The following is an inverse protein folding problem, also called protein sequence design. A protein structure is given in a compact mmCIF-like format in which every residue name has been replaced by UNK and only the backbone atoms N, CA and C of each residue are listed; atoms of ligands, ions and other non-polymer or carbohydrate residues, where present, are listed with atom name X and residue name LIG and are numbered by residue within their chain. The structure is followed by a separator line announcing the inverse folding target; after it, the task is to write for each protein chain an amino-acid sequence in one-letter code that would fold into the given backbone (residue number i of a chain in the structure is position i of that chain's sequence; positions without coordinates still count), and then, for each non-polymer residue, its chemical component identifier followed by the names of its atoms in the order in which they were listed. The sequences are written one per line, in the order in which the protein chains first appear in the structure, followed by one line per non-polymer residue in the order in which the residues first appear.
data_IF_087617990336
#
_entry.id   IF_087617990336
#
_cell.length_a   1.000
_cell.length_b   1.000
_cell.length_c   1.000
_cell.angle_alpha   90.00
_cell.angle_beta   90.00
_cell.angle_gamma   90.00
#
_symmetry.space_group_name_H-M   'P 1'
#
loop_
_entity.id
_entity.type
_entity.pdbx_description
1 polymer ?
#
# COMPACT_ATOMS: atom_id res chain seq x y z
N UNK A 1 -36.27 -2.24 -25.68
CA UNK A 1 -35.87 -2.42 -24.18
C UNK A 1 -37.26 -1.82 -23.42
N UNK A 2 -37.98 -2.44 -22.30
CA UNK A 2 -38.51 -1.31 -21.46
C UNK A 2 -37.75 -0.31 -20.44
N UNK A 3 -38.87 0.30 -19.71
CA UNK A 3 -37.87 1.38 -19.59
C UNK A 3 -37.55 0.77 -18.03
N UNK A 4 -35.87 0.85 -17.65
CA UNK A 4 -35.29 0.47 -16.22
C UNK A 4 -36.12 1.60 -15.42
N UNK A 5 -37.05 0.98 -15.04
CA UNK A 5 -37.28 1.68 -13.63
C UNK A 5 -36.12 2.12 -12.11
N UNK A 6 -35.37 3.06 -12.63
CA UNK A 6 -34.04 3.03 -11.32
C UNK A 6 -34.75 3.46 -10.22
N UNK A 7 -35.67 3.58 -9.83
CA UNK A 7 -36.05 4.17 -8.53
C UNK A 7 -36.91 3.43 -7.41
N UNK A 8 -37.24 3.15 -6.12
CA UNK A 8 -37.82 2.16 -5.36
C UNK A 8 -38.71 1.63 -5.50
N UNK A 9 -38.90 0.26 -5.11
CA UNK A 9 -40.54 -0.38 -5.68
C UNK A 9 -41.61 0.90 -4.98
N UNK A 10 -42.42 1.00 -5.84
CA UNK A 10 -44.07 1.78 -5.48
C UNK A 10 -44.46 1.29 -4.12
N UNK A 11 -44.95 2.40 -3.36
CA UNK A 11 -45.04 2.28 -1.82
C UNK A 11 -46.59 1.09 -1.74
N UNK A 12 -46.51 0.06 -1.03
CA UNK A 12 -47.47 -0.71 -1.28
C UNK A 12 -47.32 -1.73 -1.70
N UNK A 13 -46.35 -2.45 -2.57
CA UNK A 13 -46.12 -3.36 -3.19
C UNK A 13 -45.30 -4.62 -2.10
N UNK A 14 -45.67 -5.60 -2.35
CA UNK A 14 -45.48 -6.77 -1.45
C UNK A 14 -43.94 -6.87 -1.21
N UNK A 15 -43.12 -6.02 -2.15
CA UNK A 15 -41.37 -5.92 -2.22
C UNK A 15 -41.22 -4.71 -1.46
N UNK A 16 -41.81 -3.52 -1.21
CA UNK A 16 -41.53 -2.31 -0.55
C UNK A 16 -41.30 -2.44 0.84
N UNK A 17 -41.68 -3.65 1.65
CA UNK A 17 -41.41 -3.62 3.17
C UNK A 17 -40.04 -4.38 3.01
N UNK A 18 -39.81 -5.33 2.54
CA UNK A 18 -38.47 -5.69 2.48
C UNK A 18 -37.58 -5.18 2.14
N UNK A 19 -37.34 -4.06 0.97
CA UNK A 19 -36.39 -2.86 0.44
C UNK A 19 -36.41 -1.83 1.44
N UNK A 20 -37.34 -1.13 2.43
CA UNK A 20 -37.30 -0.87 3.21
C UNK A 20 -36.58 -0.85 4.45
N UNK A 21 -36.99 -1.84 4.79
CA UNK A 21 -36.00 -2.73 6.26
C UNK A 21 -35.11 -2.75 5.69
N UNK A 22 -34.15 -3.24 4.36
CA UNK A 22 -33.17 -2.77 4.17
C UNK A 22 -31.95 -2.32 4.28
N UNK A 23 -33.14 -0.96 3.55
CA UNK A 23 -33.11 0.61 3.69
C UNK A 23 -32.08 0.89 5.05
N UNK A 24 -33.58 0.94 5.85
CA UNK A 24 -33.10 1.55 7.14
C UNK A 24 -31.77 0.69 7.79
N UNK A 25 -31.85 -0.45 7.86
CA UNK A 25 -30.98 -1.55 8.65
C UNK A 25 -29.67 -1.19 8.00
N UNK A 26 -29.11 -0.91 6.68
CA UNK A 26 -27.57 -0.86 5.89
C UNK A 26 -27.37 0.94 6.20
N UNK A 27 -28.54 1.98 6.29
CA UNK A 27 -28.16 3.09 7.01
C UNK A 27 -27.73 2.88 8.07
N UNK A 28 -28.23 2.72 9.05
CA UNK A 28 -27.63 2.30 10.70
C UNK A 28 -26.13 1.62 10.83
N UNK A 29 -26.50 0.63 9.84
CA UNK A 29 -24.68 -0.24 9.73
C UNK A 29 -24.24 1.12 9.20
N UNK A 30 -24.12 1.16 8.45
CA UNK A 30 -23.41 2.46 8.15
C UNK A 30 -22.80 2.98 8.45
N UNK A 31 -23.85 4.07 8.94
CA UNK A 31 -23.59 4.82 9.69
C UNK A 31 -23.12 4.99 11.30
N UNK A 32 -23.04 3.37 11.94
CA UNK A 32 -22.33 3.20 12.85
C UNK A 32 -20.64 3.32 12.28
N UNK A 33 -20.76 2.82 11.82
CA UNK A 33 -18.91 2.41 10.99
C UNK A 33 -18.79 3.55 10.61
N UNK A 34 -19.63 4.61 10.15
CA UNK A 34 -18.76 5.89 10.00
C UNK A 34 -18.19 6.72 10.89
N UNK A 35 -19.42 6.06 12.25
CA UNK A 35 -19.24 7.15 13.04
C UNK A 35 -18.14 6.68 14.53
N UNK A 36 -17.49 5.59 14.36
CA UNK A 36 -16.95 4.93 15.38
C UNK A 36 -15.66 4.95 14.20
N UNK A 37 -15.41 4.96 13.08
CA UNK A 37 -13.96 5.06 12.44
C UNK A 37 -13.88 6.56 12.81
N UNK A 38 -14.61 7.50 12.49
CA UNK A 38 -14.26 8.75 12.63
C UNK A 38 -14.03 9.28 14.10
N UNK A 39 -14.27 8.83 15.31
CA UNK A 39 -14.16 8.54 16.57
C UNK A 39 -12.63 8.42 16.56
N UNK A 40 -12.35 6.90 15.36
CA UNK A 40 -11.18 6.54 16.45
C UNK A 40 -9.89 7.03 15.71
N UNK A 41 -10.45 8.02 14.13
CA UNK A 41 -9.25 9.10 13.21
C UNK A 41 -9.07 10.08 14.28
N UNK A 42 -10.44 10.82 14.72
CA UNK A 42 -9.94 11.82 15.65
C UNK A 42 -9.35 11.85 16.84
N UNK A 43 -8.95 10.72 17.22
CA UNK A 43 -8.42 10.75 18.31
C UNK A 43 -6.72 10.51 18.01
N UNK A 44 -6.37 9.27 17.23
CA UNK A 44 -5.28 9.86 16.23
C UNK A 44 -4.91 10.78 15.47
N UNK A 45 -5.58 11.55 14.82
CA UNK A 45 -5.20 12.99 14.82
C UNK A 45 -5.40 14.00 16.40
N UNK A 46 -5.36 13.71 17.29
CA UNK A 46 -5.28 14.20 18.52
C UNK A 46 -3.98 13.80 19.30
N UNK A 47 -3.58 12.87 18.78
CA UNK A 47 -2.41 12.61 20.08
C UNK A 47 -1.49 12.30 18.10
N UNK A 48 -0.93 13.22 17.41
CA UNK A 48 -0.60 12.94 16.07
C UNK A 48 1.07 13.21 16.13
N UNK A 49 2.08 12.63 17.54
CA UNK A 49 3.18 12.50 17.36
C UNK A 49 4.28 11.60 16.49
N UNK A 50 3.70 10.78 15.72
CA UNK A 50 4.68 10.14 14.68
C UNK A 50 3.35 10.07 13.51
N UNK A 51 3.86 11.29 12.73
CA UNK A 51 3.10 11.34 11.53
C UNK A 51 3.88 10.08 10.73
N UNK A 52 4.65 9.59 10.88
CA UNK A 52 5.42 8.65 9.14
C UNK A 52 4.72 7.41 9.62
N UNK A 53 4.43 6.91 10.37
CA UNK A 53 3.20 5.87 10.73
C UNK A 53 1.82 5.99 10.89
N UNK A 54 1.15 7.10 11.32
CA UNK A 54 0.25 7.47 11.78
C UNK A 54 -0.87 7.77 10.76
N UNK A 55 -0.02 8.66 9.22
CA UNK A 55 -0.68 8.87 8.50
C UNK A 55 -1.07 7.83 7.32
N UNK A 56 -0.14 6.27 7.71
CA UNK A 56 -0.89 5.38 6.48
C UNK A 56 -1.97 4.56 7.57
N UNK A 57 -1.82 4.52 9.25
CA UNK A 57 -3.33 4.04 9.88
C UNK A 57 -4.18 4.67 9.47
N UNK A 58 -4.28 6.23 9.67
CA UNK A 58 -5.67 7.14 9.36
C UNK A 58 -6.28 6.80 7.47
N UNK A 59 -5.44 6.61 6.66
CA UNK A 59 -5.79 6.38 5.65
C UNK A 59 -6.24 4.91 5.58
N UNK A 60 -5.74 3.96 6.18
CA UNK A 60 -6.34 2.37 6.12
C UNK A 60 -7.43 2.63 7.08
N UNK A 61 -7.75 3.46 8.06
CA UNK A 61 -9.05 3.51 8.52
C UNK A 61 -10.05 4.18 7.98
N UNK A 62 -9.77 4.94 6.80
CA UNK A 62 -10.87 5.65 5.86
C UNK A 62 -11.01 4.24 5.13
N UNK A 63 -10.79 3.19 4.71
CA UNK A 63 -11.16 2.37 4.35
C UNK A 63 -12.78 1.83 4.29
N UNK A 64 -13.59 1.86 6.04
CA UNK A 64 -14.45 1.76 6.56
C UNK A 64 -15.86 2.56 6.25
N UNK A 65 -15.59 3.73 6.34
CA UNK A 65 -16.36 5.06 5.38
C UNK A 65 -16.40 4.58 4.46
N UNK A 66 -15.38 4.64 3.86
CA UNK A 66 -16.10 4.85 2.15
C UNK A 66 -16.18 3.50 1.45
N UNK A 67 -15.93 2.62 2.01
CA UNK A 67 -16.81 1.06 1.87
C UNK A 67 -18.32 1.41 2.35
N UNK A 68 -18.27 1.59 3.25
CA UNK A 68 -19.84 1.94 3.91
C UNK A 68 -20.65 2.90 3.07
N UNK A 69 -20.64 3.53 3.27
CA UNK A 69 -20.83 4.98 2.14
C UNK A 69 -20.99 4.38 0.44
N UNK A 70 -20.10 4.14 0.31
CA UNK A 70 -20.40 3.32 -1.03
C UNK A 70 -21.64 2.55 -1.53
N UNK A 71 -21.59 1.34 -0.61
CA UNK A 71 -22.02 0.42 -0.89
C UNK A 71 -23.66 1.10 0.08
N UNK A 72 -24.17 1.53 0.58
CA UNK A 72 -25.15 2.48 1.38
C UNK A 72 -25.70 3.25 -0.07
N UNK A 73 -25.06 4.11 -0.82
CA UNK A 73 -25.42 4.31 -2.12
C UNK A 73 -25.52 3.38 -3.39
N UNK A 74 -25.22 2.57 -2.98
CA UNK A 74 -25.33 1.47 -4.57
C UNK A 74 -26.66 0.95 -4.13
N UNK A 75 -26.90 0.46 -2.87
CA UNK A 75 -28.40 -0.09 -2.35
C UNK A 75 -29.10 1.03 -2.43
N UNK A 76 -29.29 2.20 -2.11
CA UNK A 76 -30.32 3.07 -2.08
C UNK A 76 -30.39 3.61 -3.56
N UNK A 77 -29.61 3.47 -4.41
CA UNK A 77 -29.64 4.25 -5.89
C UNK A 77 -28.66 3.15 -6.58
N UNK A 78 -29.78 2.71 -7.53
CA UNK A 78 -29.03 1.26 -8.55
C UNK A 78 -28.23 2.33 -9.55
N UNK A 79 -28.65 3.34 -9.74
CA UNK A 79 -27.70 4.29 -11.05
C UNK A 79 -26.10 4.26 -10.64
N UNK A 80 -25.91 4.90 -9.03
CA UNK A 80 -24.86 5.05 -8.79
C UNK A 80 -23.61 3.63 -8.26
N UNK A 81 -24.44 2.39 -8.54
CA UNK A 81 -23.74 1.55 -7.82
C UNK A 81 -22.18 1.14 -8.38
N UNK A 82 -22.41 0.92 -9.91
CA UNK A 82 -20.59 0.83 -10.61
C UNK A 82 -19.94 1.98 -10.31
N UNK A 83 -20.69 3.19 -9.80
CA UNK A 83 -19.78 4.24 -9.91
C UNK A 83 -18.43 4.32 -8.78
N UNK A 84 -19.61 3.92 -7.36
CA UNK A 84 -19.39 3.29 -6.17
C UNK A 84 -18.81 2.09 -6.06
N UNK A 85 -18.61 1.41 -6.74
CA UNK A 85 -17.68 -0.26 -6.88
C UNK A 85 -16.39 0.08 -6.98
N UNK A 86 -16.72 0.94 -8.68
CA UNK A 86 -15.00 1.10 -9.22
C UNK A 86 -14.08 1.94 -7.77
N UNK A 87 -15.16 3.29 -7.02
CA UNK A 87 -14.22 4.27 -5.97
C UNK A 87 -13.74 3.05 -5.12
N UNK A 88 -14.83 1.70 -4.81
CA UNK A 88 -14.13 0.79 -3.40
C UNK A 88 -12.95 0.20 -3.94
N UNK A 89 -13.19 -0.33 -5.16
CA UNK A 89 -12.18 -1.42 -5.63
C UNK A 89 -10.60 -0.72 -5.93
N UNK A 90 -10.63 1.04 -6.08
CA UNK A 90 -9.55 1.63 -6.11
C UNK A 90 -8.86 2.40 -5.08
N UNK A 91 -9.86 2.16 -4.02
CA UNK A 91 -9.41 2.54 -2.63
C UNK A 91 -8.53 1.48 -1.68
N UNK A 92 -9.04 -0.22 -2.48
CA UNK A 92 -8.70 -1.06 -1.94
C UNK A 92 -7.42 -1.46 -2.38
N UNK A 93 -6.78 -0.83 -3.53
CA UNK A 93 -5.04 -0.89 -4.19
C UNK A 93 -4.37 0.08 -3.19
N UNK A 94 -5.03 1.41 -2.83
CA UNK A 94 -4.54 2.27 -2.10
C UNK A 94 -4.05 1.58 -0.78
N UNK A 95 -4.98 0.91 -0.19
CA UNK A 95 -4.91 0.07 1.36
C UNK A 95 -3.84 -0.88 1.39
N UNK A 96 -4.22 -1.82 0.24
CA UNK A 96 -2.86 -2.35 0.77
C UNK A 96 -1.56 -1.90 0.37
N UNK A 97 -1.17 -0.80 -0.09
CA UNK A 97 0.63 -0.07 -0.52
C UNK A 97 0.09 0.57 0.78
N UNK A 98 -0.54 1.23 1.38
CA UNK A 98 -0.83 2.14 2.75
C UNK A 98 -0.21 1.06 3.78
N UNK A 99 -0.56 0.15 3.98
CA UNK A 99 -0.46 -1.13 5.12
C UNK A 99 1.31 -1.52 4.70
N UNK A 100 1.46 -1.94 3.55
CA UNK A 100 3.01 -2.12 2.89
C UNK A 100 3.89 -0.63 3.61
N UNK A 101 3.64 0.34 3.49
CA UNK A 101 4.15 1.71 3.80
C UNK A 101 4.49 1.59 5.37
N UNK A 102 3.09 1.05 5.96
CA UNK A 102 3.30 1.30 7.49
C UNK A 102 4.15 0.19 7.82
N UNK A 103 3.98 -1.19 7.27
CA UNK A 103 5.09 -1.97 7.88
C UNK A 103 6.23 -1.39 7.78
N UNK A 104 6.83 -0.53 6.61
CA UNK A 104 8.52 0.03 6.13
C UNK A 104 8.45 1.02 7.88
N UNK A 105 7.50 1.45 7.65
CA UNK A 105 7.53 2.91 8.70
C UNK A 105 7.66 2.39 10.55
N UNK A 106 7.53 0.78 10.64
CA UNK A 106 7.47 0.53 11.85
C UNK A 106 8.73 -0.07 11.66
N UNK A 107 9.52 -0.18 10.49
CA UNK A 107 10.82 -0.83 11.28
C UNK A 107 12.18 0.41 11.48
N UNK A 108 11.75 1.39 10.80
CA UNK A 108 12.39 2.45 11.23
C UNK A 108 12.14 3.76 10.58
N UNK A 109 12.65 4.64 10.77
CA UNK A 109 12.66 6.38 10.28
C UNK A 109 12.93 6.61 9.41
N UNK A 110 14.16 5.94 9.22
CA UNK A 110 15.69 6.33 8.15
C UNK A 110 15.30 5.04 7.69
N UNK A 111 15.91 5.32 5.75
CA UNK A 111 16.14 4.50 4.92
C UNK A 111 17.01 3.05 5.17
N UNK A 112 18.11 3.51 6.22
CA UNK A 112 19.54 2.69 7.16
C UNK A 112 18.51 2.07 7.72
N UNK A 113 17.80 2.55 8.81
CA UNK A 113 17.24 1.46 9.99
C UNK A 113 16.57 0.13 8.86
N UNK A 114 15.70 1.13 8.31
CA UNK A 114 14.93 -0.46 7.38
C UNK A 114 16.22 -1.18 6.52
N UNK A 115 17.45 -0.53 6.00
CA UNK A 115 17.96 -1.33 5.78
C UNK A 115 18.68 -2.44 6.27
N UNK A 116 18.91 -1.94 7.27
CA UNK A 116 20.05 -2.91 8.38
C UNK A 116 18.75 -4.26 8.77
N UNK A 117 17.70 -3.75 9.45
CA UNK A 117 16.61 -4.38 9.85
C UNK A 117 16.58 -6.02 8.46
N UNK A 118 16.48 -6.07 7.51
CA UNK A 118 16.88 -6.67 6.63
C UNK A 118 17.88 -6.89 5.96
N UNK A 119 19.28 -6.50 6.47
CA UNK A 119 20.67 -6.81 6.28
C UNK A 119 20.73 -7.90 6.72
N UNK A 120 20.67 -8.56 7.79
CA UNK A 120 20.89 -9.00 9.47
C UNK A 120 20.63 -10.51 8.29
N UNK A 121 19.13 -10.58 7.63
CA UNK A 121 17.93 -11.40 7.72
C UNK A 121 18.59 -12.59 6.79
N UNK A 122 18.59 -13.99 7.06
CA UNK A 122 19.09 -14.86 6.00
C UNK A 122 18.43 -14.97 4.94
N UNK A 123 18.62 -15.99 4.02
CA UNK A 123 18.00 -16.28 2.52
C UNK A 123 16.74 -17.22 2.58
N UNK A 124 15.47 -16.39 2.57
CA UNK A 124 14.79 -16.91 3.18
C UNK A 124 13.98 -17.62 1.21
N UNK A 125 13.20 -18.86 2.00
CA UNK A 125 12.51 -19.38 0.57
C UNK A 125 10.85 -18.35 0.42
N UNK A 126 10.80 -18.46 -0.85
CA UNK A 126 9.18 -17.45 -0.88
C UNK A 126 7.97 -18.64 -0.64
N UNK A 127 6.89 -17.76 -0.20
CA UNK A 127 5.55 -18.50 -0.13
C UNK A 127 5.27 -19.22 -0.90
N UNK A 128 4.09 -20.75 -0.43
CA UNK A 128 3.50 -21.29 -1.25
C UNK A 128 2.79 -20.04 -2.09
N UNK A 129 2.77 -20.21 -3.57
CA UNK A 129 2.88 -21.84 -4.06
C UNK A 129 4.87 -21.56 -4.81
N UNK A 130 5.49 -20.52 -4.38
CA UNK A 130 6.40 -20.21 -5.17
C UNK A 130 7.98 -20.74 -4.55
N UNK A 131 7.32 -21.99 -3.54
CA UNK A 131 8.27 -22.33 -2.18
C UNK A 131 9.64 -22.67 -2.83
N UNK A 132 9.61 -22.65 -4.24
CA UNK A 132 11.13 -23.21 -5.03
C UNK A 132 12.14 -21.94 -5.30
N UNK A 133 11.42 -21.13 -5.00
CA UNK A 133 12.47 -19.93 -5.08
C UNK A 133 12.74 -19.33 -4.20
N UNK A 134 14.24 -19.05 -3.82
CA UNK A 134 15.18 -18.44 -2.36
C UNK A 134 15.41 -17.20 -2.73
N UNK A 135 15.47 -16.05 -1.67
CA UNK A 135 15.80 -14.66 -2.32
C UNK A 135 16.17 -14.47 -0.83
N UNK A 136 17.09 -13.34 -0.95
CA UNK A 136 17.81 -12.56 -0.19
C UNK A 136 17.47 -11.45 0.30
N UNK A 137 16.63 -10.89 1.53
CA UNK A 137 16.20 -9.88 1.99
C UNK A 137 17.40 -8.90 1.61
N UNK A 138 18.74 -9.38 2.33
CA UNK A 138 19.77 -8.10 2.54
C UNK A 138 20.20 -7.34 1.08
N UNK A 139 19.35 -7.69 0.12
CA UNK A 139 19.89 -6.81 -1.04
C UNK A 139 19.02 -5.79 -1.11
N UNK A 140 19.10 -4.73 -1.37
CA UNK A 140 19.23 -3.18 -1.44
C UNK A 140 17.83 -3.34 -2.45
N UNK A 141 18.19 -3.39 -3.36
CA UNK A 141 16.90 -3.86 -4.55
C UNK A 141 15.51 -4.58 -3.58
N UNK A 142 15.30 -5.20 -2.69
CA UNK A 142 14.14 -6.37 -2.21
C UNK A 142 13.36 -5.34 -1.58
N UNK A 143 13.35 -4.36 -1.57
CA UNK A 143 12.42 -3.49 -1.00
C UNK A 143 11.74 -2.82 -1.51
N UNK A 144 12.67 -2.24 -3.01
CA UNK A 144 12.04 -1.45 -3.96
C UNK A 144 11.25 -2.85 -4.98
N UNK A 145 11.77 -4.08 -5.12
CA UNK A 145 10.54 -5.01 -5.67
C UNK A 145 9.28 -5.42 -4.74
N UNK A 146 9.15 -5.21 -3.67
CA UNK A 146 8.25 -5.25 -3.02
C UNK A 146 7.37 -3.80 -3.15
N UNK A 147 7.97 -2.33 -2.81
CA UNK A 147 6.95 -1.47 -3.19
C UNK A 147 6.33 -1.70 -4.35
N UNK A 148 7.48 -1.92 -5.74
CA UNK A 148 6.78 -1.76 -6.84
C UNK A 148 5.38 -3.58 -7.01
N UNK A 149 5.63 -4.43 -6.60
CA UNK A 149 4.80 -5.34 -6.20
C UNK A 149 3.29 -4.83 -5.87
N UNK A 150 3.32 -3.97 -4.72
CA UNK A 150 1.93 -3.45 -4.10
C UNK A 150 1.61 -2.05 -5.72
N UNK A 151 2.41 -1.33 -5.56
CA UNK A 151 2.07 -0.12 -6.24
C UNK A 151 1.66 -0.57 -7.64
N UNK A 152 1.93 -1.82 -8.12
CA UNK A 152 1.50 -2.08 -10.04
C UNK A 152 -0.41 -2.36 -9.90
N UNK A 153 -0.84 -2.70 -8.28
CA UNK A 153 -2.01 -3.19 -8.05
C UNK A 153 -2.76 -1.42 -8.04
N UNK A 154 -2.28 -0.46 -7.45
CA UNK A 154 -2.43 1.01 -7.42
C UNK A 154 -2.61 1.85 -8.66
N UNK A 155 -1.89 1.28 -9.48
CA UNK A 155 -1.74 1.69 -11.08
C UNK A 155 -2.86 1.08 -11.79
N UNK A 156 -3.05 -0.38 -11.91
CA UNK A 156 -3.68 -0.88 -12.56
C UNK A 156 -4.87 -1.02 -12.56
N UNK A 157 -5.54 -0.95 -11.63
CA UNK A 157 -6.86 -0.76 -10.73
C UNK A 157 -7.68 0.13 -11.90
N UNK A 158 -7.10 1.50 -11.58
CA UNK A 158 -7.66 2.48 -12.13
C UNK A 158 -7.69 2.51 -13.98
N UNK A 159 -6.73 2.08 -14.16
CA UNK A 159 -6.56 2.12 -16.02
C UNK A 159 -7.07 0.80 -16.18
N UNK A 160 -7.69 -0.05 -15.42
CA UNK A 160 -8.67 -1.09 -15.89
C UNK A 160 -10.16 -0.32 -16.15
N UNK A 161 -10.22 -0.09 -15.02
CA UNK A 161 -11.56 0.80 -14.65
C UNK A 161 -11.94 1.39 -16.07
N UNK A 162 -10.65 2.64 -16.51
CA UNK A 162 -11.10 3.38 -17.43
C UNK A 162 -10.79 2.20 -18.76
N UNK A 163 -10.45 1.17 -19.07
CA UNK A 163 -10.87 0.52 -20.31
C UNK A 163 -11.83 -0.03 -19.76
N UNK A 164 -13.04 -0.76 -18.99
CA UNK A 164 -14.25 -1.49 -18.67
C UNK A 164 -14.68 -0.36 -19.07
N UNK A 165 -14.82 1.04 -18.84
CA UNK A 165 -15.74 2.05 -19.13
C UNK A 165 -15.56 2.59 -20.30
N UNK A 166 -14.59 2.39 -21.34
CA UNK A 166 -14.41 2.39 -22.91
C UNK A 166 -15.04 1.23 -23.60
N UNK A 167 -14.75 -0.24 -23.14
CA UNK A 167 -15.46 -1.12 -23.69
C UNK A 167 -16.35 -0.86 -23.74
N UNK A 168 -17.36 -0.87 -22.42
CA UNK A 168 -18.82 -0.19 -22.15
C UNK A 168 -19.30 0.45 -23.33
N UNK A 169 -18.51 1.84 -24.16
CA UNK A 169 -19.16 2.53 -24.54
C UNK A 169 -19.09 2.14 -25.96
N UNK A 170 -18.28 1.43 -26.39
CA UNK A 170 -18.03 0.22 -27.85
C UNK A 170 -19.08 -0.50 -27.53
N UNK A 171 -19.59 -1.03 -26.66
CA UNK A 171 -20.75 -1.98 -26.53
C UNK A 171 -19.86 -3.44 -26.80
N UNK A 172 -18.60 -3.44 -25.95
CA UNK A 172 -18.12 -5.05 -25.66
C UNK A 172 -17.86 -5.41 -24.28
N UNK A 173 -17.93 -4.50 -23.35
CA UNK A 173 -18.06 -4.72 -21.86
C UNK A 173 -18.70 -6.42 -21.84
N UNK A 174 -20.00 -5.75 -21.46
CA UNK A 174 -20.94 -6.81 -21.12
C UNK A 174 -20.95 -7.52 -19.88
N UNK A 175 -21.46 -6.97 -18.50
CA UNK A 175 -21.15 -7.49 -17.23
C UNK A 175 -21.84 -8.54 -17.34
N UNK A 176 -23.08 -9.10 -17.68
CA UNK A 176 -23.77 -10.49 -17.54
C UNK A 176 -22.93 -11.66 -18.32
N UNK A 177 -22.35 -11.69 -18.75
CA UNK A 177 -21.64 -12.68 -19.87
C UNK A 177 -20.12 -12.88 -19.29
N UNK A 178 -20.14 -14.01 -18.95
CA UNK A 178 -18.71 -14.88 -18.72
C UNK A 178 -17.78 -15.06 -20.50
N UNK A 179 -18.44 -15.13 -21.07
CA UNK A 179 -17.79 -15.21 -22.46
C UNK A 179 -16.67 -14.58 -22.91
N UNK A 180 -15.40 -15.17 -22.77
CA UNK A 180 -13.99 -14.60 -23.77
C UNK A 180 -13.83 -13.67 -24.81
N UNK A 181 -15.56 -13.32 -25.29
CA UNK A 181 -15.47 -12.75 -26.12
C UNK A 181 -15.67 -11.25 -26.05
N UNK A 182 -16.34 -10.84 -24.69
CA UNK A 182 -16.44 -9.95 -24.03
C UNK A 182 -15.11 -9.02 -23.39
N UNK A 183 -14.90 -7.96 -23.05
CA UNK A 183 -13.91 -7.42 -22.34
C UNK A 183 -13.58 -7.60 -20.81
N UNK A 184 -14.99 -7.92 -20.34
CA UNK A 184 -15.71 -7.73 -18.81
C UNK A 184 -14.64 -9.10 -18.17
N UNK A 185 -14.51 -10.17 -18.92
CA UNK A 185 -13.55 -11.31 -18.06
C UNK A 185 -12.30 -11.41 -17.96
N UNK A 186 -11.76 -10.70 -19.27
CA UNK A 186 -10.40 -9.78 -19.39
C UNK A 186 -9.92 -8.96 -18.25
N UNK A 187 -10.99 -8.03 -17.83
CA UNK A 187 -10.51 -6.97 -17.10
C UNK A 187 -10.76 -7.85 -15.48
N UNK A 188 -11.59 -8.59 -15.09
CA UNK A 188 -11.62 -9.57 -13.91
C UNK A 188 -10.35 -9.94 -14.05
N UNK A 189 -9.86 -11.21 -14.67
CA UNK A 189 -9.29 -12.12 -14.68
C UNK A 189 -7.33 -10.82 -14.81
N UNK A 190 -7.39 -9.63 -15.44
CA UNK A 190 -6.46 -9.31 -14.98
C UNK A 190 -6.25 -8.80 -13.59
N UNK A 191 -7.18 -8.28 -12.85
CA UNK A 191 -7.16 -7.44 -11.51
C UNK A 191 -7.12 -8.68 -10.42
N UNK A 192 -7.98 -9.67 -10.78
CA UNK A 192 -7.54 -10.91 -9.81
C UNK A 192 -5.96 -11.32 -9.93
N UNK A 193 -5.31 -11.35 -10.78
CA UNK A 193 -3.65 -11.98 -10.89
C UNK A 193 -3.23 -10.33 -10.04
N UNK A 194 -3.13 -9.10 -10.66
CA UNK A 194 -2.46 -7.85 -10.09
C UNK A 194 -3.15 -7.61 -8.81
N UNK A 195 -4.20 -8.57 -7.77
CA UNK A 195 -4.07 -7.72 -6.66
C UNK A 195 -3.78 -9.35 -5.93
N UNK A 196 -3.51 -10.32 -6.46
CA UNK A 196 -2.82 -11.51 -5.55
C UNK A 196 -1.28 -11.37 -5.60
N UNK A 197 -0.75 -10.89 -7.07
CA UNK A 197 0.66 -10.19 -6.95
C UNK A 197 0.80 -9.14 -5.76
N UNK A 198 0.18 -8.28 -5.26
CA UNK A 198 0.42 -7.53 -4.47
C UNK A 198 0.15 -7.73 -3.15
N UNK A 199 -0.96 -8.56 -2.93
CA UNK A 199 -0.89 -9.61 -1.43
C UNK A 199 0.09 -10.27 -1.42
N UNK A 200 0.79 -10.89 -2.51
CA UNK A 200 1.75 -12.08 -2.01
C UNK A 200 2.91 -11.48 -2.06
N UNK A 201 3.07 -10.16 -2.63
CA UNK A 201 4.53 -9.32 -2.05
C UNK A 201 4.59 -8.47 -0.82
N UNK A 202 2.69 -8.28 -0.63
CA UNK A 202 2.64 -7.74 0.97
C UNK A 202 3.02 -9.01 2.10
N UNK A 203 2.54 -10.00 1.94
CA UNK A 203 2.68 -11.29 2.97
C UNK A 203 4.42 -11.47 2.97
N UNK A 204 4.60 -11.46 1.70
CA UNK A 204 5.95 -11.52 1.63
C UNK A 204 7.01 -11.06 2.87
N UNK A 205 6.94 -9.41 2.50
CA UNK A 205 7.59 -8.52 3.46
C UNK A 205 7.24 -8.79 4.85
N UNK A 206 5.83 -8.70 4.96
CA UNK A 206 5.15 -8.99 6.53
C UNK A 206 6.07 -10.58 6.76
N UNK A 207 6.15 -11.56 6.59
CA UNK A 207 6.49 -12.71 6.94
C UNK A 207 8.12 -12.62 7.26
N UNK A 208 9.08 -11.63 6.25
CA UNK A 208 10.07 -11.22 7.05
C UNK A 208 10.52 -10.20 7.73
N UNK A 209 9.60 -9.80 8.16
CA UNK A 209 9.67 -8.50 9.32
C UNK A 209 8.79 -8.88 10.83
N UNK A 210 8.11 -9.92 10.60
CA UNK A 210 7.40 -10.11 11.54
C UNK A 210 7.56 -10.43 12.97
N UNK A 211 9.35 -10.69 12.83
CA UNK A 211 10.24 -11.33 14.07
C UNK A 211 10.40 -9.94 14.82
N UNK A 212 10.54 -8.55 14.24
CA UNK A 212 10.89 -7.39 14.62
C UNK A 212 9.54 -6.90 15.24
N UNK A 213 8.71 -7.14 14.13
CA UNK A 213 7.49 -5.88 14.37
C UNK A 213 6.59 -6.80 15.39
N UNK A 214 6.47 -7.74 16.17
CA UNK A 214 6.41 -8.61 17.55
C UNK A 214 5.29 -7.30 18.20
N UNK A 215 5.61 -6.34 18.82
CA UNK A 215 5.11 -5.28 19.70
C UNK A 215 4.32 -5.31 18.92
N UNK A 216 3.37 -4.72 17.87
CA UNK A 216 2.88 -3.89 17.14
C UNK A 216 1.09 -4.62 16.74
N UNK A 217 1.34 -6.14 16.95
CA UNK A 217 0.26 -6.89 17.00
C UNK A 217 -0.23 -6.96 15.46
N UNK A 218 0.76 -6.93 14.35
CA UNK A 218 0.78 -6.94 13.32
C UNK A 218 -0.60 -7.75 12.39
N UNK A 219 -0.32 -9.27 13.10
CA UNK A 219 -1.36 -10.38 12.80
C UNK A 219 -3.14 -9.41 12.48
N UNK A 220 -2.62 -8.74 13.81
CA UNK A 220 -4.43 -8.13 13.85
C UNK A 220 -4.91 -7.16 12.71
N UNK A 221 -3.98 -6.75 12.43
CA UNK A 221 -3.75 -5.39 11.73
C UNK A 221 -3.92 -5.79 9.96
N UNK A 222 -3.21 -7.04 10.09
CA UNK A 222 -3.20 -7.71 8.48
C UNK A 222 -4.72 -8.50 8.30
N UNK A 223 -5.01 -9.20 9.51
CA UNK A 223 -6.47 -9.77 9.60
C UNK A 223 -7.38 -8.64 9.53
N UNK A 224 -7.54 -7.33 9.90
CA UNK A 224 -8.11 -6.62 9.85
C UNK A 224 -8.32 -6.25 8.18
N UNK A 225 -7.37 -5.87 7.49
CA UNK A 225 -7.30 -5.52 6.59
C UNK A 225 -8.40 -6.59 5.16
N UNK A 226 -7.83 -7.78 5.54
CA UNK A 226 -7.74 -8.83 4.40
C UNK A 226 -9.39 -9.31 5.28
N UNK A 227 -10.09 -9.14 5.94
CA UNK A 227 -10.88 -9.62 6.42
C UNK A 227 -12.14 -8.38 5.49
N UNK A 228 -12.22 -7.75 5.30
CA UNK A 228 -12.72 -6.63 4.44
C UNK A 228 -12.77 -6.97 3.14
N UNK A 229 -11.53 -7.16 2.65
CA UNK A 229 -10.98 -7.38 1.14
C UNK A 229 -11.58 -8.83 0.79
N UNK A 230 -11.26 -9.81 1.55
CA UNK A 230 -11.42 -10.89 0.92
C UNK A 230 -13.29 -11.39 1.05
N UNK A 231 -13.67 -11.05 2.36
CA UNK A 231 -15.53 -11.31 2.23
C UNK A 231 -15.81 -10.68 1.59
N UNK A 232 -15.52 -8.95 1.47
CA UNK A 232 -16.40 -8.71 -0.13
C UNK A 232 -16.26 -9.08 -1.64
N UNK A 233 -15.01 -9.90 -1.75
CA UNK A 233 -14.80 -10.18 -2.95
C UNK A 233 -15.58 -11.50 -3.04
N UNK A 234 -15.30 -12.30 -2.23
CA UNK A 234 -16.37 -13.81 -2.42
C UNK A 234 -17.51 -13.71 -2.18
N UNK A 235 -17.79 -12.36 -1.70
CA UNK A 235 -19.69 -12.27 -1.49
C UNK A 235 -20.42 -11.75 -3.09
N UNK A 236 -19.41 -10.86 -3.68
CA UNK A 236 -19.03 -10.33 -5.40
C UNK A 236 -19.30 -11.91 -6.06
N UNK A 237 -18.20 -12.50 -5.93
CA UNK A 237 -18.40 -13.71 -6.56
C UNK A 237 -19.85 -14.57 -6.42
N UNK A 238 -20.06 -14.83 -5.48
CA UNK A 238 -21.24 -15.79 -5.10
C UNK A 238 -22.62 -14.96 -5.17
N UNK A 239 -22.78 -13.49 -5.16
CA UNK A 239 -23.86 -13.32 -6.13
C UNK A 239 -23.76 -13.03 -7.25
N UNK A 240 -22.94 -12.63 -8.08
CA UNK A 240 -22.95 -13.04 -9.14
C UNK A 240 -22.98 -14.53 -9.89
N UNK A 241 -22.59 -15.34 -9.10
CA UNK A 241 -23.35 -16.49 -9.41
C UNK A 241 -24.64 -17.41 -8.93
N UNK A 242 -24.87 -16.58 -8.09
CA UNK A 242 -26.15 -16.64 -7.95
C UNK A 242 -27.47 -16.24 -8.73
N UNK A 243 -26.55 -15.36 -9.01
CA UNK A 243 -27.88 -14.64 -10.21
C UNK A 243 -28.08 -15.33 -11.69
N UNK A 244 -26.68 -16.54 -12.00
CA UNK A 244 -26.66 -17.15 -13.24
C UNK A 244 -27.29 -18.47 -13.07
N UNK A 245 -27.52 -19.08 -11.78
CA UNK A 245 -27.97 -20.11 -11.42
C UNK A 245 -29.51 -19.75 -11.42
N UNK A 246 -30.36 -19.00 -11.71
CA UNK A 246 -31.53 -18.67 -11.66
C UNK A 246 -32.35 -18.92 -10.22
N UNK A 247 -31.23 -19.02 -8.82
CA UNK A 247 -31.92 -19.25 -7.88
C UNK A 247 -32.39 -18.03 -7.30
N UNK A 248 -32.25 -16.93 -7.90
CA UNK A 248 -33.25 -15.26 -7.71
C UNK A 248 -33.87 -15.17 -9.19
N UNK A 249 -34.93 -14.98 -8.79
CA UNK A 249 -36.16 -15.41 -9.70
C UNK A 249 -36.29 -13.41 -9.85
N UNK A 250 -36.03 -13.09 -10.96
CA UNK A 250 -36.94 -11.81 -11.36
C UNK A 250 -37.74 -11.69 -10.91
N UNK A 251 -37.75 -10.08 -10.11
CA UNK A 251 -39.31 -9.88 -10.02
C UNK A 251 -39.62 -8.70 -11.06
N UNK A 252 -41.04 -8.03 -11.33
CA UNK A 252 -41.52 -7.37 -12.05
C UNK A 252 -40.46 -5.84 -12.04
N UNK A 253 -40.08 -5.45 -11.29
CA UNK A 253 -39.19 -4.37 -11.01
C UNK A 253 -37.83 -4.29 -10.50
N UNK A 254 -37.13 -5.97 -10.30
CA UNK A 254 -35.72 -5.87 -10.33
C UNK A 254 -35.52 -6.75 -10.96
N UNK A 255 -33.80 -6.84 -12.04
CA UNK A 255 -33.17 -7.94 -12.61
C UNK A 255 -33.03 -8.93 -11.31
N UNK A 256 -32.67 -10.24 -11.96
CA UNK A 256 -31.49 -10.74 -10.95
C UNK A 256 -30.47 -10.05 -10.48
N UNK A 257 -29.61 -9.64 -11.42
CA UNK A 257 -28.39 -8.99 -11.47
C UNK A 257 -28.67 -7.81 -9.79
N UNK A 258 -29.49 -7.04 -9.87
CA UNK A 258 -29.88 -6.12 -9.49
C UNK A 258 -30.08 -6.90 -8.04
N UNK A 259 -30.99 -7.52 -8.22
CA UNK A 259 -31.20 -8.15 -6.73
C UNK A 259 -30.03 -8.35 -5.98
N UNK A 260 -29.06 -9.51 -6.63
CA UNK A 260 -27.86 -9.53 -5.70
C UNK A 260 -27.29 -8.88 -5.56
N UNK A 261 -26.79 -7.68 -6.63
CA UNK A 261 -25.58 -6.70 -6.18
C UNK A 261 -26.27 -5.92 -4.87
N UNK A 262 -27.77 -5.56 -4.62
CA UNK A 262 -28.29 -4.79 -3.52
C UNK A 262 -28.26 -5.83 -1.88
N UNK A 263 -28.27 -7.18 -2.27
CA UNK A 263 -27.96 -8.03 -1.32
C UNK A 263 -26.25 -8.13 -0.71
N UNK A 264 -25.69 -8.24 -2.23
CA UNK A 264 -24.43 -7.23 -1.85
C UNK A 264 -23.98 -6.38 -1.23
N UNK A 265 -24.33 -5.32 -1.21
CA UNK A 265 -24.12 -4.33 -0.94
C UNK A 265 -24.89 -3.46 0.62
N UNK A 266 -25.89 -4.65 0.64
CA UNK A 266 -26.50 -4.98 2.30
C UNK A 266 -25.52 -5.48 3.40
N UNK A 267 -25.36 -6.34 2.70
CA UNK A 267 -24.09 -7.51 3.42
C UNK A 267 -22.97 -6.68 3.95
N UNK A 268 -22.31 -5.52 2.75
CA UNK A 268 -20.80 -4.99 2.94
C UNK A 268 -21.58 -3.76 3.90
N UNK A 269 -22.17 -3.14 3.58
CA UNK A 269 -22.89 -2.07 5.05
C UNK A 269 -22.67 -2.91 6.20
N UNK A 270 -22.80 -4.28 6.57
CA UNK A 270 -23.04 -4.77 7.84
C UNK A 270 -21.69 -5.00 7.90
N UNK A 271 -21.01 -5.76 7.28
CA UNK A 271 -19.35 -5.90 7.25
C UNK A 271 -18.75 -5.28 7.73
N UNK A 272 -19.18 -3.71 7.28
CA UNK A 272 -17.99 -2.71 7.44
C UNK A 272 -18.32 -2.24 8.86
N UNK A 273 -20.03 -2.12 9.50
CA UNK A 273 -19.98 -2.37 11.25
C UNK A 273 -19.17 -3.27 12.02
N UNK A 274 -18.54 -4.62 11.51
CA UNK A 274 -18.10 -5.26 12.62
C UNK A 274 -16.74 -4.60 12.22
N UNK A 275 -16.17 -4.69 10.69
CA UNK A 275 -14.71 -4.04 10.68
C UNK A 275 -14.27 -3.30 11.43
N UNK A 276 -15.58 -1.85 11.57
CA UNK A 276 -14.74 -0.65 12.31
C UNK A 276 -14.89 -0.98 13.50
N UNK A 277 -15.36 -2.38 14.49
CA UNK A 277 -14.85 -2.35 15.88
C UNK A 277 -13.63 -2.99 15.50
N UNK A 278 -13.59 -4.34 15.02
CA UNK A 278 -11.93 -4.85 14.25
C UNK A 278 -11.27 -3.38 14.41
N UNK A 279 -11.33 -2.59 13.58
CA UNK A 279 -10.39 -1.80 13.45
C UNK A 279 -10.11 -0.80 14.64
N UNK A 280 -10.97 -0.68 15.46
CA UNK A 280 -10.86 -0.02 16.74
C UNK A 280 -9.87 -0.84 17.64
N UNK A 281 -9.82 -2.07 17.61
CA UNK A 281 -9.11 -2.68 18.13
C UNK A 281 -7.54 -3.25 17.48
N UNK A 282 -7.45 -3.31 16.48
CA UNK A 282 -6.23 -3.40 15.46
C UNK A 282 -5.34 -2.67 15.22
N UNK A 283 -5.77 -1.29 14.91
CA UNK A 283 -4.98 0.74 15.09
C UNK A 283 -5.55 1.08 16.58
N UNK A 284 -5.22 0.72 17.54
CA UNK A 284 -5.22 1.60 19.02
C UNK A 284 -4.47 2.59 18.47
N UNK A 285 -4.90 3.81 18.82
CA UNK A 285 -4.28 5.03 18.89
C UNK A 285 -3.71 4.82 20.42
N UNK A 286 -3.56 4.59 21.11
CA UNK A 286 -2.66 3.87 22.38
C UNK A 286 -0.80 3.62 22.10
N UNK A 287 -1.11 3.01 21.10
CA UNK A 287 0.45 2.83 20.57
C UNK A 287 1.48 3.75 20.09
N UNK A 288 0.38 5.12 20.30
CA UNK A 288 1.24 6.61 20.02
C UNK A 288 1.26 7.31 20.53
N UNK A 289 0.65 6.65 22.08
CA UNK A 289 1.01 7.93 23.22
C UNK A 289 2.21 7.58 23.80
N UNK A 290 3.67 8.27 23.59
CA UNK A 290 4.15 8.72 24.45
C UNK A 290 4.07 9.30 25.72
N UNK A 291 4.29 8.83 26.79
CA UNK A 291 3.94 9.64 28.14
C UNK A 291 4.93 10.85 28.27
N UNK A 292 6.21 10.76 27.02
CA UNK A 292 6.65 12.06 27.36
C UNK A 292 6.35 12.97 26.60
N UNK A 293 5.50 12.96 25.37
CA UNK A 293 4.89 14.11 24.84
C UNK A 293 3.17 14.74 25.10
N UNK A 294 3.40 15.31 25.93
CA UNK A 294 2.11 15.91 26.98
C UNK A 294 1.38 17.13 26.03
N UNK A 295 1.37 17.64 24.48
CA UNK A 295 0.77 17.76 23.88
C UNK A 295 -0.14 17.52 23.10
N UNK A 296 -1.79 18.18 23.04
CA UNK A 296 -2.86 17.50 22.37
C UNK A 296 -2.24 18.25 20.90
N UNK A 297 -2.29 17.56 19.53
CA UNK A 297 -1.42 18.33 18.15
C UNK A 297 -3.11 18.90 17.66
N UNK A 298 -2.85 20.10 16.06
CA UNK A 298 -3.86 20.21 15.74
C UNK A 298 -4.49 19.77 14.76
N UNK A 299 -5.66 19.08 15.19
CA UNK A 299 -6.28 18.17 13.87
C UNK A 299 -6.59 18.33 12.76
N UNK A 300 -6.63 19.67 12.42
CA UNK A 300 -6.75 19.86 11.16
C UNK A 300 -5.75 19.71 10.13
N UNK A 301 -4.64 20.18 10.04
CA UNK A 301 -3.76 20.21 9.22
C UNK A 301 -2.80 18.63 9.75
N UNK A 302 -3.02 17.98 10.48
CA UNK A 302 -2.74 16.57 11.09
C UNK A 302 -3.37 15.45 9.88
N UNK A 303 -5.04 15.87 9.74
CA UNK A 303 -6.18 15.26 9.17
C UNK A 303 -5.10 15.46 7.10
N UNK A 304 -5.31 17.08 6.80
CA UNK A 304 -4.76 17.65 5.75
C UNK A 304 -3.22 17.18 5.00
N UNK A 305 -2.69 16.93 6.60
CA UNK A 305 -1.16 15.72 6.05
C UNK A 305 -1.69 14.32 5.90
N UNK A 306 -2.27 13.52 6.20
CA UNK A 306 -2.67 12.47 6.06
C UNK A 306 -3.57 12.09 4.78
N UNK A 307 -4.39 13.00 4.36
CA UNK A 307 -5.25 12.97 3.49
C UNK A 307 -4.20 13.72 2.32
N UNK A 308 -3.31 14.15 2.05
CA UNK A 308 -2.38 14.23 1.06
C UNK A 308 -2.37 13.28 0.32
N UNK A 309 -2.37 12.77 -1.36
CA UNK A 309 -2.19 11.53 -2.19
C UNK A 309 -1.04 11.84 -3.06
N UNK A 310 -0.02 13.03 -2.51
CA UNK A 310 1.24 13.16 -3.31
C UNK A 310 2.18 12.15 -2.93
N UNK A 311 2.14 11.79 -1.82
CA UNK A 311 3.52 10.62 -1.37
C UNK A 311 3.20 9.39 -2.64
N UNK A 312 1.93 9.01 -2.37
CA UNK A 312 1.86 8.17 -3.35
C UNK A 312 1.96 8.03 -4.87
N UNK A 313 1.46 9.46 -5.13
CA UNK A 313 1.87 9.77 -6.75
C UNK A 313 3.28 9.67 -6.78
N UNK A 314 3.98 10.21 -6.03
CA UNK A 314 5.91 9.95 -6.04
C UNK A 314 6.26 8.86 -5.75
N UNK A 315 5.74 7.88 -4.63
CA UNK A 315 6.04 6.06 -5.34
C UNK A 315 5.80 5.72 -6.44
N UNK A 316 4.55 6.05 -7.32
CA UNK A 316 4.71 5.74 -8.27
C UNK A 316 5.55 6.12 -9.46
N UNK A 317 6.19 7.56 -9.30
CA UNK A 317 7.09 7.99 -10.26
C UNK A 317 8.53 7.40 -10.16
N UNK A 318 8.86 7.34 -8.62
CA UNK A 318 10.00 6.30 -8.36
C UNK A 318 9.99 5.26 -9.07
N UNK A 319 9.25 4.21 -8.29
CA UNK A 319 8.77 3.22 -9.37
C UNK A 319 8.73 2.56 -10.52
N UNK A 320 8.21 3.88 -11.25
CA UNK A 320 8.41 3.79 -12.88
C UNK A 320 9.69 3.61 -13.43
N UNK A 321 10.62 5.52 -12.87
CA UNK A 321 11.61 5.47 -12.89
C UNK A 321 12.88 4.64 -13.15
N UNK A 322 12.84 3.83 -11.94
CA UNK A 322 13.46 2.69 -11.29
C UNK A 322 13.18 1.52 -12.25
N UNK A 323 12.12 1.07 -12.53
CA UNK A 323 11.59 0.31 -14.05
C UNK A 323 12.53 0.42 -15.22
N UNK A 324 12.21 1.93 -15.43
CA UNK A 324 12.74 2.46 -16.70
C UNK A 324 14.00 2.20 -16.74
N UNK A 325 14.84 2.58 -15.71
CA UNK A 325 16.37 2.29 -15.89
C UNK A 325 16.35 0.80 -15.97
N UNK A 326 15.74 -0.34 -15.68
CA UNK A 326 16.40 -1.53 -15.17
C UNK A 326 16.03 -2.30 -17.06
N UNK A 327 14.82 -1.55 -17.24
CA UNK A 327 14.59 -1.76 -18.71
C UNK A 327 15.44 -1.46 -20.01
N UNK A 328 16.07 -0.89 -19.73
CA UNK A 328 17.12 0.51 -20.12
C UNK A 328 18.42 -0.38 -19.91
N UNK A 329 18.55 -1.34 -19.42
CA UNK A 329 19.99 -1.65 -18.77
C UNK A 329 20.74 -0.91 -18.04
N UNK A 330 20.16 0.22 -17.12
CA UNK A 330 20.85 0.90 -16.74
C UNK A 330 21.00 0.55 -15.72
N UNK A 331 22.13 1.08 -14.50
CA UNK A 331 22.22 0.84 -12.67
C UNK A 331 21.39 1.76 -12.32
N UNK A 332 20.66 1.92 -11.05
CA UNK A 332 20.12 3.13 -10.61
C UNK A 332 21.02 3.54 -9.87
N UNK A 333 21.47 4.94 -10.01
CA UNK A 333 23.12 5.14 -9.50
C UNK A 333 22.61 6.21 -8.12
N UNK A 334 23.40 6.50 -7.00
CA UNK A 334 23.76 7.01 -6.23
C UNK A 334 23.41 8.45 -6.36
N UNK A 335 23.15 8.96 -7.59
CA UNK A 335 22.88 10.31 -7.99
C UNK A 335 20.93 10.33 -7.79
N UNK A 336 20.58 9.30 -8.72
CA UNK A 336 19.26 9.29 -8.38
C UNK A 336 18.63 8.95 -7.01
N UNK A 337 19.07 7.87 -6.30
CA UNK A 337 18.92 7.93 -5.21
C UNK A 337 18.77 9.33 -3.99
N UNK A 338 20.15 10.38 -4.32
CA UNK A 338 19.86 11.81 -3.43
C UNK A 338 18.68 12.26 -4.56
N UNK A 339 18.36 12.60 -5.69
CA UNK A 339 17.28 12.79 -6.36
C UNK A 339 15.66 12.89 -5.85
N UNK A 340 15.81 11.42 -5.88
CA UNK A 340 14.89 10.60 -4.85
C UNK A 340 14.44 11.16 -3.53
N UNK A 341 15.45 11.27 -2.73
CA UNK A 341 15.40 11.62 -1.36
C UNK A 341 15.17 13.21 -1.13
N UNK A 342 15.81 14.33 -2.00
CA UNK A 342 15.65 15.63 -2.20
C UNK A 342 13.78 16.06 -2.55
N UNK A 343 13.07 14.95 -3.78
CA UNK A 343 12.00 14.91 -4.01
C UNK A 343 10.84 14.32 -2.58
N UNK A 344 11.80 13.64 -1.78
CA UNK A 344 10.86 13.18 -0.29
C UNK A 344 11.32 14.17 0.91
N UNK A 345 11.92 15.05 0.46
CA UNK A 345 11.85 16.68 1.23
C UNK A 345 13.34 15.86 2.69
N UNK A 346 14.01 14.94 2.19
CA UNK A 346 14.88 13.99 3.16
C UNK A 346 16.33 14.93 2.90
N UNK A 347 16.30 15.63 2.33
CA UNK A 347 18.00 15.90 1.68
C UNK A 347 18.88 16.78 2.81
N UNK A 348 17.89 17.35 4.14
CA UNK A 348 19.28 17.76 5.45
C UNK A 348 19.39 16.66 5.83
N UNK A 349 18.52 15.42 6.33
CA UNK A 349 19.03 13.81 6.56
C UNK A 349 20.02 13.53 5.96
N UNK A 350 19.65 13.56 4.50
CA UNK A 350 21.17 12.85 3.85
C UNK A 350 22.47 13.51 3.98
N UNK A 351 22.45 15.08 4.33
CA UNK A 351 23.61 15.79 3.83
C UNK A 351 23.93 15.48 5.35
N UNK A 352 23.44 15.84 6.91
CA UNK A 352 23.66 15.56 7.96
C UNK A 352 24.34 13.62 7.89
N UNK A 353 23.84 12.56 7.05
CA UNK A 353 24.66 11.68 7.11
C UNK A 353 25.82 11.69 5.97
N UNK A 354 25.87 12.23 5.53
CA UNK A 354 27.23 12.14 4.23
C UNK A 354 28.06 13.10 5.28
N UNK A 355 28.10 14.31 6.02
CA UNK A 355 28.45 15.08 6.93
C UNK A 355 29.30 13.95 7.96
N UNK A 356 28.26 12.86 8.72
CA UNK A 356 28.43 11.97 10.00
C UNK A 356 29.79 10.87 8.81
N UNK A 357 29.05 10.65 7.70
CA UNK A 357 30.15 9.94 7.10
C UNK A 357 31.36 10.78 7.12
N UNK A 358 31.63 11.57 6.39
CA UNK A 358 33.22 12.08 6.28
C UNK A 358 33.41 12.43 7.27
N UNK A 359 32.99 12.40 8.93
CA UNK A 359 33.21 12.71 9.96
C UNK A 359 33.96 11.52 10.51
N UNK A 360 33.06 10.20 10.34
CA UNK A 360 34.03 9.13 10.87
C UNK A 360 35.07 8.89 10.06
N UNK A 361 35.17 9.04 8.78
CA UNK A 361 36.46 9.10 7.75
C UNK A 361 37.47 9.90 8.36
N UNK A 362 37.51 10.99 8.75
CA UNK A 362 38.66 11.90 9.63
C UNK A 362 38.81 11.18 10.80
N UNK A 363 37.75 10.77 11.68
CA UNK A 363 38.29 10.05 12.97
C UNK A 363 38.90 8.88 12.49
N UNK A 364 38.47 8.10 11.77
CA UNK A 364 39.71 6.85 11.55
C UNK A 364 40.86 7.22 10.64
N UNK A 365 41.32 8.53 10.81
CA UNK A 365 43.01 9.41 10.39
C UNK A 365 43.30 8.66 9.16
N UNK A 366 42.47 8.43 8.22
CA UNK A 366 42.97 8.48 7.04
C UNK A 366 43.83 10.12 6.43
N UNK A 367 45.12 10.38 7.49
CA UNK A 367 45.97 11.34 7.25
C UNK A 367 45.53 11.63 5.30
N UNK A 368 45.93 13.10 4.81
CA UNK A 368 45.69 12.93 3.99
C UNK A 368 47.17 13.02 3.15
N UNK A 369 48.25 12.71 4.07
CA UNK A 369 49.45 12.28 3.32
C UNK A 369 49.66 11.11 2.89
N UNK A 370 48.72 9.59 2.90
CA UNK A 370 48.28 8.37 2.83
C UNK A 370 48.38 8.46 0.92
N UNK A 371 47.12 9.69 0.71
CA UNK A 371 47.04 9.85 -0.78
C UNK A 371 47.80 10.22 -1.20
N UNK A 372 48.91 11.21 -0.89
CA UNK A 372 49.72 11.90 -1.62
C UNK A 372 51.15 11.14 -2.29
N UNK A 373 51.15 10.07 -0.89
CA UNK A 373 52.77 8.98 -1.61
C UNK A 373 52.12 7.88 -2.26
N UNK A 374 50.87 7.78 -2.37
CA UNK A 374 50.37 7.06 -3.91
C UNK A 374 50.54 7.16 -4.99
N UNK A 375 50.52 8.59 -4.46
CA UNK A 375 50.92 9.13 -6.24
C UNK A 375 52.32 9.72 -6.97
N UNK A 376 52.97 9.12 -5.92
CA UNK A 376 54.32 9.61 -5.67
C UNK A 376 55.36 8.27 -6.97
N UNK A 377 55.05 7.06 -6.24
CA UNK A 377 54.92 5.95 -7.50
C UNK A 377 54.87 5.80 -8.96
N UNK A 378 54.53 6.95 -9.65
CA UNK A 378 54.19 6.91 -10.77
C UNK A 378 54.32 5.66 -11.51
N UNK A 379 53.15 5.08 -12.37
CA UNK A 379 53.38 4.47 -13.75
C UNK A 379 52.04 4.91 -14.53
N UNK A 380 52.25 6.15 -15.57
CA UNK A 380 51.18 6.48 -15.92
C UNK A 380 49.89 6.95 -16.49
N UNK A 381 49.95 8.53 -15.86
CA UNK A 381 48.71 9.27 -16.35
C UNK A 381 48.66 9.50 -18.14
N UNK A 382 47.41 9.48 -18.50
CA UNK A 382 47.68 10.36 -19.40
C UNK A 382 45.93 11.03 -18.72
N UNK A 383 46.29 12.47 -18.84
CA UNK A 383 44.86 13.39 -18.51
C UNK A 383 45.39 14.63 -20.15
N UNK A 384 43.98 14.51 -21.31
CA UNK A 384 43.69 15.60 -21.47
C UNK A 384 42.48 15.77 -20.91
N UNK A 385 42.14 16.95 -21.04
CA UNK A 385 41.12 17.95 -20.87
C UNK A 385 40.37 17.77 -19.96
N UNK A 386 40.74 18.92 -18.73
CA UNK A 386 39.76 20.01 -18.15
C UNK A 386 38.38 20.40 -17.96
N UNK A 387 38.38 19.19 -17.14
CA UNK A 387 36.50 19.09 -16.15
C UNK A 387 37.28 18.26 -14.81
N UNK A 388 36.75 19.14 -13.88
CA UNK A 388 36.75 18.37 -12.27
C UNK A 388 35.36 17.94 -12.47
N UNK A 389 35.64 16.36 -12.70
CA UNK A 389 34.69 15.12 -12.60
C UNK A 389 34.62 14.85 -11.07
N UNK A 390 33.45 15.31 -10.15
CA UNK A 390 33.33 14.56 -9.04
C UNK A 390 32.86 12.96 -9.14
N UNK A 391 33.83 12.44 -9.59
CA UNK A 391 33.79 10.92 -9.58
C UNK A 391 33.70 9.97 -8.32
N UNK A 392 32.12 9.72 -8.34
CA UNK A 392 31.99 8.99 -6.64
C UNK A 392 31.80 7.56 -6.80
N UNK A 393 32.94 7.20 -7.78
CA UNK A 393 33.96 6.41 -7.62
C UNK A 393 34.72 5.97 -6.30
N UNK A 394 35.12 7.28 -5.24
CA UNK A 394 35.71 7.30 -4.79
C UNK A 394 35.37 6.76 -3.33
N UNK A 395 33.95 7.08 -3.13
CA UNK A 395 33.25 7.27 -2.03
C UNK A 395 32.15 5.52 -2.12
N UNK A 396 32.23 5.41 -3.05
CA UNK A 396 31.09 3.96 -3.18
C UNK A 396 32.85 2.69 -2.82
N UNK A 397 33.90 3.34 -3.24
CA UNK A 397 35.06 2.26 -2.75
C UNK A 397 35.63 2.22 -1.13
N UNK A 398 35.03 3.41 -0.44
CA UNK A 398 35.16 3.18 1.04
C UNK A 398 33.89 2.93 1.64
N UNK A 399 33.23 3.24 1.53
CA UNK A 399 31.44 3.18 2.08
C UNK A 399 31.19 1.41 1.97
N UNK A 400 31.82 0.77 1.04
CA UNK A 400 31.75 -0.87 0.69
C UNK A 400 32.87 -1.16 1.69
N UNK A 401 34.40 -0.63 1.63
CA UNK A 401 35.28 -1.44 2.32
C UNK A 401 34.95 -1.19 3.70
N UNK A 402 34.47 0.16 4.82
CA UNK A 402 34.21 0.18 6.22
C UNK A 402 32.94 -0.42 6.44
N UNK A 403 31.40 -0.40 5.48
CA UNK A 403 30.84 -1.64 5.97
C UNK A 403 31.35 -2.43 6.03
N UNK A 404 32.36 -3.24 4.68
CA UNK A 404 32.89 -4.55 5.35
C UNK A 404 34.05 -5.08 6.72
N UNK A 405 34.54 -3.76 6.68
CA UNK A 405 35.50 -3.87 7.74
C UNK A 405 34.82 -3.72 9.16
N UNK A 406 34.15 -3.15 9.60
CA UNK A 406 33.44 -2.93 10.11
C UNK A 406 32.40 -3.82 11.10
N UNK A 407 32.06 -4.24 10.22
CA UNK A 407 31.14 -5.85 10.27
C UNK A 407 32.42 -6.98 10.56
N UNK A 408 33.36 -7.10 10.48
CA UNK A 408 34.64 -7.98 11.01
C UNK A 408 35.00 -7.77 11.63
N UNK A 409 35.14 -6.71 12.82
CA UNK A 409 35.55 -5.76 13.95
C UNK A 409 34.50 -6.78 15.08
N UNK A 410 33.46 -5.99 14.64
CA UNK A 410 31.63 -6.48 15.10
C UNK A 410 31.73 -8.18 15.94
N UNK A 411 32.30 -8.76 14.73
CA UNK A 411 32.29 -10.53 14.92
C UNK A 411 33.33 -11.01 15.63
N UNK A 412 34.49 -10.07 16.00
CA UNK A 412 35.75 -10.54 16.56
C UNK A 412 35.51 -10.10 18.12
N UNK A 413 34.47 -8.83 18.28
CA UNK A 413 34.11 -8.30 20.16
C UNK A 413 33.29 -9.35 20.89
N UNK A 414 32.14 -10.13 19.68
CA UNK A 414 31.37 -10.74 20.67
C UNK A 414 32.06 -12.26 20.52
N UNK A 415 33.16 -12.47 20.29
CA UNK A 415 33.51 -14.01 20.66
C UNK A 415 34.77 -13.87 21.89
N UNK A 416 34.49 -12.97 22.73
CA UNK A 416 35.90 -12.80 23.59
C UNK A 416 35.05 -12.18 25.06
N UNK A 417 33.76 -11.96 24.99
CA UNK A 417 32.51 -12.32 26.20
C UNK A 417 32.04 -13.78 26.65
#
# INVERSE_FOLDING_TARGET
MPPQHYGPPPPGSEHYDVFLFGWISSGLFTLFAIILSAMLVWRHLGTYHSPQFQKHVVRILAMVPIYGFCSFASYAFRGISVYADVLRDCYEAVVIHEFFQLLLAYLGEDIAEQADAFASKPPMKLLFPLNFITYKPSRPHFIHYCKIGTLQYVVLRPMTTVIAVITQLVGRYCEDSMSPRFAHVWVIVINGISVTVAMFTLVQIYTTVKSELKSHNLVLKFISIKFVIFFSFWQTVTFSALAHTNAVRATPHWSQTELANSANAFLICFEMAIAALLHVKAFSYRETLDEDFGGATMRWPALKHCLNIYDIMLDVRFAQRFVTHRIRGETYTPADALEEAEEQGLLEVVEDFIEEAEEEIKDEGLDEAEISIRKRDGERVETVDGHVEHTGDGVKSVVERTVSENGAVRENSVKRT
#
